data_IF_515544271829
#
_entry.id   IF_515544271829
#
_cell.length_a   1.000
_cell.length_b   1.000
_cell.length_c   1.000
_cell.angle_alpha   90.00
_cell.angle_beta   90.00
_cell.angle_gamma   90.00
#
_symmetry.space_group_name_H-M   'P 1'
#
loop_
_entity.id
_entity.type
_entity.pdbx_description
1 polymer ?
#
# COMPACT_ATOMS: atom_id res chain seq x y z
N UNK A 1 -17.25 15.69 4.87
CA UNK A 1 -15.64 16.12 4.82
C UNK A 1 -15.64 16.06 3.10
N UNK A 2 -14.97 17.12 2.97
CA UNK A 2 -14.41 17.30 1.27
C UNK A 2 -12.75 16.49 1.05
N UNK A 3 -12.28 16.23 2.03
CA UNK A 3 -11.03 15.29 2.01
C UNK A 3 -10.93 14.15 2.21
N UNK A 4 -12.28 13.57 2.19
CA UNK A 4 -12.43 11.76 2.71
C UNK A 4 -12.32 11.06 1.67
N UNK A 5 -12.63 11.33 0.51
CA UNK A 5 -12.62 10.81 -1.12
C UNK A 5 -11.13 9.93 -1.40
N UNK A 6 -10.18 10.31 -0.69
CA UNK A 6 -8.92 10.34 -1.79
C UNK A 6 -8.08 9.13 -0.78
N UNK A 7 -9.26 8.25 0.07
CA UNK A 7 -9.09 6.85 0.92
C UNK A 7 -9.52 5.98 0.09
N UNK A 8 -10.38 5.91 -0.99
CA UNK A 8 -11.60 5.17 -1.01
C UNK A 8 -11.42 4.15 -2.96
N UNK A 9 -9.73 4.17 -3.26
CA UNK A 9 -9.56 4.30 -4.35
C UNK A 9 -9.81 2.09 -4.79
N UNK A 10 -9.08 1.62 -3.63
CA UNK A 10 -9.32 -0.23 -3.84
C UNK A 10 -10.79 -0.46 -3.26
N UNK A 11 -11.82 0.49 -2.81
CA UNK A 11 -12.77 0.01 -1.40
C UNK A 11 -14.14 1.08 -2.03
N UNK A 12 -14.05 1.78 -2.88
CA UNK A 12 -15.43 2.17 -4.01
C UNK A 12 -16.25 2.52 -2.76
N UNK A 13 -15.78 2.82 -1.42
CA UNK A 13 -16.59 3.37 -0.45
C UNK A 13 -16.97 4.44 -0.14
N UNK A 14 -18.70 4.52 0.08
CA UNK A 14 -19.07 5.89 0.50
C UNK A 14 -18.97 6.40 1.85
N UNK A 15 -17.75 7.10 1.79
CA UNK A 15 -16.88 7.22 2.75
C UNK A 15 -17.80 8.69 3.18
N UNK A 16 -18.98 9.54 3.13
CA UNK A 16 -19.89 10.05 3.44
C UNK A 16 -20.99 9.85 3.45
N UNK A 17 -21.16 8.56 3.46
CA UNK A 17 -22.90 8.00 2.83
C UNK A 17 -23.47 7.18 4.31
N UNK A 18 -22.58 6.85 5.47
CA UNK A 18 -22.84 6.20 6.58
C UNK A 18 -23.44 6.88 7.44
N UNK A 19 -24.50 6.31 7.64
CA UNK A 19 -25.24 6.81 8.71
C UNK A 19 -24.66 6.84 10.38
N UNK A 20 -24.80 7.65 11.15
CA UNK A 20 -24.28 7.76 12.37
C UNK A 20 -22.41 7.63 12.64
N UNK A 21 -21.77 7.38 11.58
CA UNK A 21 -20.14 7.69 11.54
C UNK A 21 -19.96 8.65 10.77
N UNK A 22 -18.86 9.28 11.34
CA UNK A 22 -18.08 10.43 10.96
C UNK A 22 -17.60 10.41 9.31
N UNK A 23 -16.87 9.15 9.66
CA UNK A 23 -16.00 8.12 8.39
C UNK A 23 -16.04 6.86 8.54
N UNK A 24 -16.02 6.19 7.23
CA UNK A 24 -16.20 4.72 7.81
C UNK A 24 -15.97 4.14 6.00
N UNK A 25 -15.06 3.66 6.00
CA UNK A 25 -14.64 2.61 5.00
C UNK A 25 -14.75 1.41 4.93
N UNK A 26 -14.53 0.41 3.22
CA UNK A 26 -14.97 -0.70 3.34
C UNK A 26 -13.87 -1.59 3.29
N UNK A 27 -13.51 -2.79 3.37
CA UNK A 27 -12.64 -3.69 2.25
C UNK A 27 -12.15 -2.87 1.61
N UNK A 28 -10.91 -2.92 0.89
CA UNK A 28 -10.40 -3.03 0.13
C UNK A 28 -10.11 -4.20 -0.99
N UNK A 29 -10.01 -4.07 -2.43
CA UNK A 29 -9.99 -4.93 -3.40
C UNK A 29 -8.81 -5.95 -3.04
N UNK A 30 -7.63 -5.68 -2.86
CA UNK A 30 -6.52 -6.04 -2.73
C UNK A 30 -6.56 -7.35 -1.23
N UNK A 31 -7.43 -6.57 -0.50
CA UNK A 31 -7.70 -7.55 1.12
C UNK A 31 -8.41 -9.04 0.54
N UNK A 32 -9.55 -8.51 -0.20
CA UNK A 32 -10.34 -9.23 -0.91
C UNK A 32 -9.58 -10.66 -1.84
N UNK A 33 -8.55 -9.71 -2.58
CA UNK A 33 -7.88 -10.88 -3.22
C UNK A 33 -6.75 -11.80 -2.42
N UNK A 34 -6.56 -10.89 -1.34
CA UNK A 34 -5.67 -11.76 -0.64
C UNK A 34 -6.09 -12.89 -0.10
N UNK A 35 -7.52 -13.06 0.47
CA UNK A 35 -8.20 -13.93 1.29
C UNK A 35 -7.94 -15.09 0.10
N UNK A 36 -8.04 -14.90 -1.22
CA UNK A 36 -8.10 -16.13 -2.43
C UNK A 36 -6.93 -16.12 -2.98
N UNK A 37 -6.06 -15.52 -2.60
CA UNK A 37 -4.54 -15.46 -3.69
C UNK A 37 -3.53 -15.69 -2.70
N UNK A 38 -3.59 -15.24 -1.54
CA UNK A 38 -2.62 -14.89 -0.31
C UNK A 38 -2.04 -15.84 0.50
N UNK A 39 -3.17 -17.27 0.30
CA UNK A 39 -3.30 -18.08 1.77
C UNK A 39 -1.57 -19.46 1.87
N UNK A 40 -1.12 -18.99 0.01
CA UNK A 40 0.00 -19.99 0.17
C UNK A 40 1.26 -19.41 0.14
N UNK A 41 1.11 -17.66 0.18
CA UNK A 41 1.94 -16.64 0.16
C UNK A 41 2.99 -16.42 1.45
N UNK A 42 4.54 -16.19 1.54
CA UNK A 42 4.98 -15.96 3.12
C UNK A 42 4.10 -14.22 3.85
N UNK A 43 4.20 -13.46 2.63
CA UNK A 43 2.75 -12.19 3.09
C UNK A 43 1.67 -12.13 1.80
N UNK A 44 0.36 -12.64 2.82
CA UNK A 44 -1.19 -12.79 1.73
C UNK A 44 -0.74 -11.47 0.95
N UNK A 45 -0.69 -10.09 1.28
CA UNK A 45 -0.36 -9.00 0.40
C UNK A 45 0.79 -8.34 1.12
N UNK A 46 1.27 -7.66 0.32
CA UNK A 46 2.31 -6.54 0.57
C UNK A 46 1.81 -5.28 0.32
N UNK A 47 1.25 -4.37 1.46
CA UNK A 47 0.98 -2.89 1.58
C UNK A 47 2.18 -1.77 1.96
N UNK A 48 2.45 -1.55 0.87
CA UNK A 48 3.32 -0.27 0.45
C UNK A 48 2.43 0.80 0.54
N UNK A 49 3.59 2.10 1.13
CA UNK A 49 3.09 3.72 1.57
C UNK A 49 4.17 4.09 0.90
N UNK A 50 3.86 5.58 1.02
CA UNK A 50 4.73 6.50 0.73
C UNK A 50 5.48 7.27 2.20
N UNK A 51 6.45 7.59 2.02
CA UNK A 51 7.22 8.15 3.54
C UNK A 51 7.44 9.52 2.54
N UNK A 52 6.65 10.56 3.46
CA UNK A 52 6.24 12.22 3.08
C UNK A 52 7.18 12.77 4.28
N UNK A 53 7.95 13.91 4.38
CA UNK A 53 8.73 14.82 4.72
C UNK A 53 7.36 15.23 6.30
N UNK A 54 5.99 15.74 5.59
CA UNK A 54 4.96 16.12 6.86
C UNK A 54 3.79 15.30 6.73
N UNK A 55 4.46 13.88 7.30
CA UNK A 55 3.54 12.73 7.35
C UNK A 55 2.41 12.60 6.32
N UNK A 56 2.62 13.24 5.26
CA UNK A 56 1.60 12.83 4.17
C UNK A 56 0.41 13.51 3.98
N UNK A 57 -0.20 14.15 5.33
CA UNK A 57 -0.89 15.42 5.14
C UNK A 57 -1.07 16.23 4.08
N UNK A 58 0.34 16.58 3.23
CA UNK A 58 -0.10 17.30 1.86
C UNK A 58 -0.15 16.73 0.83
N UNK A 59 -0.05 14.93 0.56
CA UNK A 59 0.74 14.15 -0.20
C UNK A 59 -0.70 13.67 -0.60
N UNK A 60 -1.70 14.48 -0.82
CA UNK A 60 -3.24 13.82 -1.29
C UNK A 60 -4.25 14.56 -0.81
N UNK A 61 -5.31 14.05 -0.49
CA UNK A 61 -6.36 14.77 0.52
C UNK A 61 -6.42 13.03 1.57
N UNK A 62 -6.76 13.66 2.83
CA UNK A 62 -7.36 12.82 4.13
C UNK A 62 -5.82 12.23 4.67
N UNK A 63 -6.51 11.53 5.77
CA UNK A 63 -5.56 10.83 6.81
C UNK A 63 -4.66 9.57 6.07
N UNK A 64 -4.88 9.22 4.86
CA UNK A 64 -4.83 8.17 4.73
C UNK A 64 -2.72 7.81 4.29
N UNK A 65 -2.49 7.14 4.99
CA UNK A 65 -0.73 6.80 4.79
C UNK A 65 -0.52 5.57 3.95
N UNK A 66 -2.10 5.19 3.21
CA UNK A 66 -1.86 3.52 2.63
C UNK A 66 -3.61 3.64 1.64
N UNK A 67 -3.36 2.94 0.91
CA UNK A 67 -4.90 2.29 0.09
C UNK A 67 -5.58 1.05 0.39
N UNK A 68 -4.77 0.76 1.33
CA UNK A 68 -5.17 -0.50 2.27
C UNK A 68 -6.00 -0.49 3.27
N UNK A 69 -7.41 -1.58 2.92
CA UNK A 69 -8.47 -1.22 4.28
C UNK A 69 -8.82 -2.86 4.45
N UNK A 70 -9.10 -3.19 6.16
CA UNK A 70 -9.22 -4.27 6.63
C UNK A 70 -10.92 -4.75 6.37
N UNK A 71 -11.25 -5.37 6.88
CA UNK A 71 -13.07 -6.05 6.86
C UNK A 71 -13.60 -5.35 7.52
N UNK A 72 -13.09 -4.47 8.73
CA UNK A 72 -14.33 -3.59 9.18
C UNK A 72 -14.21 -2.17 8.96
N UNK A 73 -12.79 -2.15 7.87
CA UNK A 73 -13.39 -0.43 6.66
C UNK A 73 -12.03 0.20 8.25
N UNK A 74 -11.04 -0.13 8.61
CA UNK A 74 -9.81 -0.01 9.38
C UNK A 74 -8.77 0.18 8.12
N UNK A 75 -7.61 1.30 8.30
CA UNK A 75 -6.82 1.78 7.22
C UNK A 75 -5.18 0.49 8.09
N UNK A 76 -4.91 -0.64 6.97
CA UNK A 76 -3.83 -1.22 7.15
C UNK A 76 -2.46 -0.09 6.68
N UNK A 77 -1.67 0.03 7.52
CA UNK A 77 -0.47 0.55 7.64
C UNK A 77 0.64 -0.20 6.75
N UNK A 78 1.03 0.74 5.89
CA UNK A 78 2.47 0.43 4.83
C UNK A 78 3.12 0.24 5.14
N UNK A 79 4.25 -0.49 4.44
CA UNK A 79 6.03 -0.01 4.42
C UNK A 79 6.16 1.34 3.25
N UNK A 80 6.67 1.93 4.39
CA UNK A 80 7.03 3.37 3.52
C UNK A 80 8.48 3.30 2.79
N UNK A 81 9.61 2.57 3.65
CA UNK A 81 10.96 2.75 3.62
C UNK A 81 11.64 1.68 2.31
N UNK A 82 12.27 1.93 1.77
CA UNK A 82 12.86 1.09 0.64
C UNK A 82 13.45 -0.37 1.50
N UNK A 83 14.03 0.63 2.76
CA UNK A 83 15.15 -0.01 3.30
C UNK A 83 14.19 -1.06 4.13
N UNK A 84 13.12 -0.81 4.43
CA UNK A 84 12.47 -1.74 5.53
C UNK A 84 11.43 -2.91 4.86
N UNK A 85 11.40 -2.47 3.65
CA UNK A 85 10.79 -3.47 2.32
C UNK A 85 11.58 -4.44 1.71
N UNK A 86 13.19 -4.31 1.96
CA UNK A 86 14.39 -4.95 1.42
C UNK A 86 14.27 -5.76 2.74
N UNK A 87 14.36 -5.94 3.86
CA UNK A 87 14.74 -6.42 5.08
C UNK A 87 13.69 -7.43 4.96
N UNK A 88 12.42 -6.93 4.76
CA UNK A 88 10.93 -8.09 4.71
C UNK A 88 11.00 -9.42 3.92
N UNK A 89 11.69 -8.64 2.53
CA UNK A 89 11.44 -9.87 1.23
C UNK A 89 12.89 -10.17 1.31
N UNK A 90 13.80 -10.24 1.72
CA UNK A 90 15.13 -10.72 1.50
C UNK A 90 15.81 -11.44 2.71
N UNK A 91 16.27 -12.68 2.99
CA UNK A 91 17.11 -13.51 3.82
C UNK A 91 18.29 -12.17 4.25
N UNK A 92 18.55 -11.94 5.47
CA UNK A 92 19.11 -11.34 6.38
C UNK A 92 20.41 -11.96 6.93
N UNK A 93 21.53 -11.15 6.87
CA UNK A 93 22.81 -11.69 7.66
C UNK A 93 22.94 -11.60 8.91
N UNK A 94 22.08 -13.14 9.29
CA UNK A 94 22.49 -13.82 10.99
C UNK A 94 20.93 -13.45 11.37
N UNK A 95 19.51 -14.19 10.09
CA UNK A 95 18.50 -14.73 10.89
C UNK A 95 18.89 -16.25 10.60
N UNK A 96 18.49 -16.33 12.18
CA UNK A 96 18.83 -17.31 12.28
C UNK A 96 17.20 -18.17 12.72
N UNK A 97 17.22 -19.20 12.97
CA UNK A 97 15.77 -19.79 13.67
C UNK A 97 15.63 -19.21 15.01
N UNK A 98 16.78 -19.45 15.77
CA UNK A 98 16.68 -18.77 17.16
C UNK A 98 16.61 -17.54 17.41
N UNK A 99 16.88 -17.00 16.18
CA UNK A 99 16.62 -15.65 16.57
C UNK A 99 15.16 -15.07 16.17
N UNK A 100 14.93 -15.65 15.13
CA UNK A 100 13.54 -15.34 14.62
C UNK A 100 12.51 -15.93 15.71
N UNK A 101 12.57 -17.13 16.32
CA UNK A 101 11.72 -17.45 17.39
C UNK A 101 12.11 -16.97 18.77
N UNK A 102 12.69 -16.19 19.10
CA UNK A 102 13.15 -15.53 20.28
C UNK A 102 12.34 -14.10 20.11
N UNK A 103 12.40 -13.20 18.40
CA UNK A 103 12.00 -12.24 18.24
C UNK A 103 10.20 -12.75 18.13
N UNK A 104 9.68 -13.74 17.97
CA UNK A 104 8.12 -14.03 17.73
C UNK A 104 7.48 -14.34 19.12
N UNK A 105 8.57 -14.91 19.96
CA UNK A 105 7.97 -15.12 21.45
C UNK A 105 7.53 -13.88 22.26
N UNK A 106 9.27 -12.69 22.42
CA UNK A 106 9.04 -11.70 22.66
C UNK A 106 7.83 -10.90 21.96
N UNK A 107 7.30 -10.91 20.81
CA UNK A 107 5.74 -10.05 20.31
C UNK A 107 5.24 -10.72 20.94
N UNK A 108 4.57 -12.29 20.82
CA UNK A 108 3.39 -12.50 21.64
C UNK A 108 3.82 -12.25 22.74
N UNK A 109 4.73 -12.16 23.89
CA UNK A 109 4.07 -11.25 25.17
C UNK A 109 3.97 -10.31 25.13
N UNK A 110 3.97 -9.26 24.72
CA UNK A 110 4.21 -7.95 24.50
C UNK A 110 2.44 -7.67 24.25
N UNK A 111 1.97 -8.67 23.42
CA UNK A 111 0.46 -8.36 22.99
C UNK A 111 -0.19 -9.56 23.89
N UNK A 112 0.13 -10.31 24.55
CA UNK A 112 -1.02 -10.85 25.78
C UNK A 112 -1.11 -9.53 26.88
N UNK A 113 -0.13 -9.15 27.42
CA UNK A 113 0.21 -7.60 28.17
C UNK A 113 -0.54 -6.54 27.72
N UNK A 114 -0.75 -6.57 26.38
CA UNK A 114 -1.55 -5.79 26.07
C UNK A 114 -3.43 -5.97 26.04
N UNK A 115 -3.82 -7.22 25.68
CA UNK A 115 -4.69 -7.75 25.77
C UNK A 115 -5.37 -8.10 27.11
N UNK A 116 -4.97 -8.32 28.25
CA UNK A 116 -4.84 -8.15 29.57
C UNK A 116 -5.02 -7.23 30.06
N UNK A 117 -3.86 -5.65 29.54
CA UNK A 117 -4.88 -4.29 30.02
C UNK A 117 -5.74 -3.64 29.43
N UNK A 118 -6.00 -4.07 28.25
CA UNK A 118 -7.51 -3.90 27.75
C UNK A 118 -8.62 -4.05 28.25
N UNK A 119 -8.48 -5.19 28.18
CA UNK A 119 -9.70 -6.36 28.78
C UNK A 119 -10.27 -5.91 30.49
N UNK A 120 -9.35 -5.85 31.25
CA UNK A 120 -9.63 -4.59 32.60
C UNK A 120 -10.15 -3.35 32.14
N UNK A 121 -9.85 -2.11 31.28
CA UNK A 121 -10.04 -1.02 30.95
C UNK A 121 -11.87 -0.88 30.00
N UNK A 122 -11.88 -2.11 29.52
CA UNK A 122 -13.30 -2.25 28.91
C UNK A 122 -14.29 -2.14 30.11
N UNK A 123 -14.39 -2.96 31.06
CA UNK A 123 -15.04 -2.38 32.48
C UNK A 123 -15.73 -0.95 33.14
N UNK A 124 -14.58 -0.27 32.81
CA UNK A 124 -14.62 1.07 33.79
C UNK A 124 -15.24 2.65 32.20
N UNK A 125 -15.66 1.88 31.02
CA UNK A 125 -15.13 3.00 29.93
C UNK A 125 -16.72 2.81 29.64
N UNK A 126 -17.17 4.60 28.94
CA UNK A 126 -18.59 4.57 28.41
C UNK A 126 -18.14 3.85 27.26
N UNK A 127 -19.67 4.25 26.34
CA UNK A 127 -20.28 3.22 25.23
C UNK A 127 -19.33 4.10 24.19
N UNK A 128 -19.29 5.54 24.62
CA UNK A 128 -17.91 5.79 23.28
C UNK A 128 -16.39 5.48 22.96
N UNK A 129 -16.08 5.27 24.53
CA UNK A 129 -14.78 4.81 24.88
C UNK A 129 -14.31 3.44 23.85
N UNK A 130 -15.32 2.18 24.21
CA UNK A 130 -15.44 1.56 23.77
C UNK A 130 -15.39 0.81 22.58
N UNK A 131 -16.01 2.00 21.74
CA UNK A 131 -15.80 1.80 20.14
C UNK A 131 -14.32 1.91 19.96
N UNK A 132 -14.13 2.69 20.24
CA UNK A 132 -11.93 3.03 20.45
C UNK A 132 -11.59 2.03 20.92
N UNK A 133 -11.78 1.59 22.08
CA UNK A 133 -11.13 0.13 22.21
C UNK A 133 -11.19 -1.43 21.62
N UNK A 134 -12.43 -1.09 20.63
CA UNK A 134 -12.83 -2.34 19.75
C UNK A 134 -12.02 -2.20 18.42
N UNK A 135 -12.01 -0.97 18.12
CA UNK A 135 -10.61 -0.32 16.95
C UNK A 135 -8.98 -0.67 17.25
N UNK A 136 -8.76 -0.52 18.60
CA UNK A 136 -7.62 -1.05 19.00
C UNK A 136 -7.46 -2.42 19.31
N UNK A 137 -8.25 -3.26 19.42
CA UNK A 137 -8.37 -4.53 19.74
C UNK A 137 -8.30 -5.05 18.48
N UNK A 138 -8.87 -4.89 17.48
CA UNK A 138 -9.14 -5.16 15.60
C UNK A 138 -7.47 -5.08 15.35
N UNK A 139 -6.78 -3.86 15.63
CA UNK A 139 -5.61 -3.44 15.60
C UNK A 139 -4.46 -4.76 16.28
N UNK A 140 -4.51 -4.99 17.23
CA UNK A 140 -3.90 -6.34 17.86
C UNK A 140 -4.19 -7.57 17.20
N UNK A 141 -5.43 -8.19 16.53
CA UNK A 141 -5.78 -9.14 16.21
C UNK A 141 -5.14 -8.85 14.62
N UNK A 142 -4.87 -7.90 14.08
CA UNK A 142 -4.33 -8.07 12.84
C UNK A 142 -2.52 -8.34 13.41
N UNK A 143 -2.26 -8.08 14.19
CA UNK A 143 -0.48 -8.09 14.47
C UNK A 143 -0.28 -9.58 14.89
N UNK A 144 -1.37 -10.20 15.50
CA UNK A 144 -1.29 -11.74 16.07
C UNK A 144 -1.62 -12.28 14.80
N UNK A 145 -2.04 -12.42 14.02
CA UNK A 145 -2.16 -13.06 12.38
C UNK A 145 -0.98 -12.63 11.78
N UNK A 146 -0.47 -11.79 11.64
CA UNK A 146 0.98 -11.40 11.39
C UNK A 146 2.01 -12.13 12.11
N UNK A 147 1.95 -12.48 12.88
CA UNK A 147 2.97 -13.36 13.73
C UNK A 147 2.48 -14.75 13.80
N UNK A 148 1.14 -15.11 13.58
CA UNK A 148 0.84 -16.58 13.30
C UNK A 148 1.84 -17.02 11.76
N UNK A 149 1.27 -16.12 10.73
CA UNK A 149 1.98 -16.24 9.24
C UNK A 149 3.37 -16.22 9.07
N UNK A 150 4.14 -15.40 10.27
CA UNK A 150 5.70 -15.58 10.29
C UNK A 150 6.28 -16.78 10.96
N UNK A 151 5.21 -17.43 11.95
CA UNK A 151 5.35 -18.40 12.56
C UNK A 151 5.80 -19.95 11.31
N UNK A 152 4.06 -19.88 10.70
CA UNK A 152 4.30 -20.71 9.35
C UNK A 152 5.35 -20.64 8.60
N UNK A 153 5.69 -19.51 8.41
CA UNK A 153 6.84 -19.82 7.58
C UNK A 153 8.23 -19.85 8.06
N UNK A 154 8.40 -19.78 9.03
CA UNK A 154 10.03 -19.50 9.99
C UNK A 154 10.83 -20.54 9.48
N UNK A 155 10.48 -22.13 8.86
CA UNK A 155 11.15 -23.26 8.35
C UNK A 155 11.29 -22.82 6.56
N UNK A 156 10.53 -21.80 6.19
CA UNK A 156 11.09 -21.41 4.84
C UNK A 156 12.22 -20.24 4.43
N UNK A 157 12.99 -20.65 4.02
CA UNK A 157 14.05 -19.73 3.69
C UNK A 157 13.45 -18.27 2.63
N UNK A 158 13.60 -16.76 2.96
CA UNK A 158 13.63 -16.54 1.98
C UNK A 158 14.24 -16.14 1.22
N UNK A 159 14.14 -15.49 0.17
CA UNK A 159 14.82 -15.60 -1.23
C UNK A 159 16.13 -14.64 -0.67
N UNK A 160 16.97 -15.22 -1.54
CA UNK A 160 18.33 -14.23 -1.53
C UNK A 160 18.58 -12.79 -2.04
N UNK A 161 19.11 -11.75 -1.62
CA UNK A 161 19.25 -10.32 -2.35
C UNK A 161 20.23 -10.61 -3.60
N UNK A 162 19.33 -10.34 -4.73
CA UNK A 162 19.55 -9.87 -6.14
C UNK A 162 19.93 -8.31 -6.50
N UNK A 163 19.74 -7.68 -5.09
CA UNK A 163 20.16 -6.30 -5.35
C UNK A 163 20.65 -6.12 -4.08
N UNK A 164 21.70 -4.95 -4.18
CA UNK A 164 22.36 -4.07 -2.80
C UNK A 164 21.19 -3.75 -1.97
N UNK A 165 21.72 -3.88 -0.45
CA UNK A 165 20.77 -3.28 0.31
C UNK A 165 20.38 -1.42 0.24
N UNK A 166 19.35 -1.05 0.57
CA UNK A 166 19.10 -0.19 0.35
C UNK A 166 19.37 1.31 1.26
N UNK A 167 20.28 2.57 0.04
CA UNK A 167 21.01 3.64 1.11
C UNK A 167 19.33 4.29 2.54
N UNK A 168 20.07 4.43 3.07
CA UNK A 168 18.77 4.74 4.71
C UNK A 168 18.70 6.49 3.64
N UNK A 169 17.18 6.86 3.92
CA UNK A 169 17.14 7.92 3.48
C UNK A 169 16.84 8.39 1.69
N UNK A 170 16.74 7.05 0.90
CA UNK A 170 16.85 7.44 -0.31
C UNK A 170 14.75 7.63 -0.61
N UNK A 171 14.95 8.77 -1.67
CA UNK A 171 13.47 9.70 -1.38
C UNK A 171 13.34 9.72 -3.08
N UNK A 172 12.19 10.30 -3.41
CA UNK A 172 11.50 10.69 -4.97
C UNK A 172 11.77 9.52 -5.89
N UNK A 173 12.37 9.91 -6.92
CA UNK A 173 12.33 9.10 -8.31
C UNK A 173 13.24 7.62 -7.79
N UNK A 174 14.56 7.54 -7.63
CA UNK A 174 15.05 6.61 -7.34
C UNK A 174 14.34 5.74 -6.59
N UNK A 175 14.04 5.92 -5.01
CA UNK A 175 13.20 5.38 -4.10
C UNK A 175 11.74 4.06 -4.97
N UNK A 176 11.37 5.37 -5.81
CA UNK A 176 9.93 4.78 -6.25
C UNK A 176 10.35 3.43 -7.48
N UNK A 177 11.40 4.06 -8.16
CA UNK A 177 12.03 2.92 -9.13
C UNK A 177 12.40 1.52 -7.96
N UNK A 178 12.99 1.39 -7.15
CA UNK A 178 13.67 0.64 -6.30
C UNK A 178 12.59 -0.19 -5.63
N UNK A 179 11.49 0.89 -5.32
CA UNK A 179 10.05 0.26 -4.74
C UNK A 179 9.36 -0.82 -5.45
N UNK A 180 9.28 -0.33 -7.09
CA UNK A 180 9.01 -1.32 -7.82
C UNK A 180 9.91 -2.45 -8.80
N UNK A 181 11.23 -2.65 -8.38
CA UNK A 181 11.90 -3.61 -8.80
C UNK A 181 11.69 -4.71 -7.44
N UNK A 182 11.67 -4.22 -6.05
CA UNK A 182 11.02 -5.15 -4.74
C UNK A 182 9.93 -5.84 -5.32
N UNK A 183 9.16 -4.93 -5.53
CA UNK A 183 7.70 -5.77 -5.83
C UNK A 183 7.55 -6.61 -7.30
N UNK A 184 8.72 -6.46 -8.01
CA UNK A 184 8.85 -7.24 -8.89
C UNK A 184 9.28 -8.71 -8.76
N UNK A 185 10.15 -8.55 -8.00
CA UNK A 185 11.34 -9.73 -6.72
C UNK A 185 10.10 -10.49 -6.31
N UNK A 186 9.54 -9.61 -5.29
CA UNK A 186 8.43 -10.43 -4.76
C UNK A 186 7.43 -11.27 -5.35
N UNK A 187 6.73 -10.84 -6.75
CA UNK A 187 5.93 -11.41 -7.28
C UNK A 187 7.19 -12.36 -7.89
N UNK A 188 7.96 -12.27 -8.10
CA UNK A 188 8.64 -13.25 -8.97
C UNK A 188 9.49 -14.61 -7.93
N UNK A 189 9.32 -14.35 -6.72
CA UNK A 189 9.80 -15.42 -5.61
C UNK A 189 8.82 -15.68 -5.00
N UNK A 190 7.69 -15.49 -5.45
CA UNK A 190 6.14 -16.06 -4.95
C UNK A 190 6.35 -15.58 -3.16
N UNK A 191 6.97 -14.33 -3.09
CA UNK A 191 6.92 -13.87 -1.71
C UNK A 191 5.36 -13.67 -1.21
N UNK A 192 4.72 -12.58 -2.02
CA UNK A 192 3.36 -12.50 -2.04
C UNK A 192 2.56 -12.41 -3.95
N UNK A 193 1.31 -13.14 -3.69
CA UNK A 193 0.24 -12.52 -5.33
C UNK A 193 0.23 -10.87 -5.15
N UNK A 194 -0.09 -10.22 -4.03
CA UNK A 194 -1.03 -9.44 -4.09
C UNK A 194 -0.48 -7.97 -3.30
N UNK A 195 -0.19 -7.01 -4.07
CA UNK A 195 0.59 -6.06 -3.60
C UNK A 195 -0.15 -4.54 -4.29
N UNK A 196 -0.17 -3.89 -3.18
CA UNK A 196 -1.11 -2.19 -3.32
C UNK A 196 0.36 -1.20 -3.22
N UNK A 197 0.23 0.00 -3.37
CA UNK A 197 1.48 0.71 -3.21
C UNK A 197 1.06 2.25 -3.76
N UNK A 198 0.87 3.05 -2.30
CA UNK A 198 0.42 4.76 -2.53
C UNK A 198 2.16 5.14 -2.82
N UNK A 199 1.88 5.96 -4.00
CA UNK A 199 3.19 6.21 -4.62
C UNK A 199 3.48 7.73 -3.12
N UNK A 200 4.89 7.89 -3.19
CA UNK A 200 5.22 9.30 -2.64
C UNK A 200 5.34 10.77 -3.39
N UNK A 201 4.45 10.88 -3.97
CA UNK A 201 4.00 12.26 -4.81
C UNK A 201 4.98 13.30 -4.49
N UNK A 202 4.38 13.91 -3.20
CA UNK A 202 5.18 14.97 -2.81
C UNK A 202 6.79 14.58 -2.66
N UNK A 203 7.19 13.71 -2.46
CA UNK A 203 9.18 13.39 -2.29
C UNK A 203 8.93 13.31 -3.56
N UNK A 204 9.10 12.75 -4.82
CA UNK A 204 8.91 13.28 -6.19
C UNK A 204 8.99 14.43 -6.86
N UNK A 205 7.78 14.94 -6.46
CA UNK A 205 7.71 16.31 -6.80
C UNK A 205 9.46 17.29 -6.26
N UNK A 206 9.18 17.40 -5.13
CA UNK A 206 10.64 17.75 -3.97
C UNK A 206 11.94 17.75 -5.05
N UNK A 207 12.21 16.14 -5.26
CA UNK A 207 13.12 15.64 -5.75
C UNK A 207 13.50 16.21 -7.26
N UNK A 208 12.46 16.51 -8.28
CA UNK A 208 12.12 16.96 -9.33
C UNK A 208 12.19 18.98 -9.21
N UNK A 209 12.86 19.11 -8.35
CA UNK A 209 12.94 20.98 -7.65
C UNK A 209 11.41 21.47 -7.51
N UNK A 210 10.35 20.33 -7.70
CA UNK A 210 8.90 21.35 -7.59
C UNK A 210 8.31 21.48 -5.99
N UNK A 211 8.27 22.48 -6.05
CA UNK A 211 8.25 22.84 -3.76
C UNK A 211 6.55 22.57 -3.85
N UNK A 212 5.79 22.75 -4.57
CA UNK A 212 4.19 23.11 -4.52
C UNK A 212 4.06 21.53 -4.07
N UNK A 213 3.05 21.05 -3.31
CA UNK A 213 2.52 19.79 -2.62
C UNK A 213 1.39 19.54 -3.65
N UNK A 214 1.39 17.84 -3.67
CA UNK A 214 0.34 17.38 -3.94
C UNK A 214 -1.22 17.68 -4.25
N UNK A 215 -1.22 18.09 -2.81
CA UNK A 215 -2.85 18.87 -2.31
C UNK A 215 -3.15 20.23 -3.55
N UNK A 216 -2.34 21.18 -3.26
CA UNK A 216 -1.73 22.25 -4.41
C UNK A 216 -2.27 22.14 -5.59
N UNK A 217 -1.80 21.15 -5.73
CA UNK A 217 -1.90 21.03 -7.39
C UNK A 217 -3.49 19.77 -7.65
N UNK A 218 -3.63 19.53 -7.05
CA UNK A 218 -5.34 19.25 -7.27
C UNK A 218 -6.26 20.71 -7.87
N UNK A 219 -5.92 21.78 -7.19
CA UNK A 219 -6.46 22.76 -7.14
C UNK A 219 -5.25 23.30 -8.26
N UNK A 220 -5.02 23.01 -9.45
CA UNK A 220 -4.14 23.38 -10.28
C UNK A 220 -5.02 24.65 -11.47
N UNK A 221 -5.59 25.08 -11.49
CA UNK A 221 -6.59 25.80 -11.92
C UNK A 221 -6.70 27.41 -11.84
N UNK A 222 -5.95 27.68 -10.49
CA UNK A 222 -5.55 28.60 -9.80
C UNK A 222 -4.55 29.98 -10.75
N UNK A 223 -3.45 29.12 -10.94
CA UNK A 223 -2.31 29.49 -11.58
C UNK A 223 -1.35 29.11 -12.58
N UNK A 224 -0.80 29.82 -13.57
CA UNK A 224 -0.03 28.75 -14.40
C UNK A 224 1.17 28.06 -13.57
N UNK A 225 1.91 28.23 -12.98
CA UNK A 225 2.54 27.42 -12.39
C UNK A 225 2.13 26.04 -11.89
N UNK A 226 1.07 26.11 -11.15
CA UNK A 226 0.60 25.26 -10.84
C UNK A 226 0.10 23.92 -12.07
N UNK A 227 -0.72 24.52 -12.83
CA UNK A 227 -0.67 23.74 -14.36
C UNK A 227 0.33 22.98 -14.89
N UNK A 228 1.64 23.78 -15.22
CA UNK A 228 2.87 23.29 -15.47
C UNK A 228 3.48 22.60 -14.71
N UNK A 229 3.35 22.39 -13.00
CA UNK A 229 3.89 21.55 -12.14
C UNK A 229 3.13 20.23 -12.16
N UNK A 230 1.62 20.71 -11.90
CA UNK A 230 0.55 19.43 -12.21
C UNK A 230 0.70 18.58 -13.51
N UNK A 231 1.09 19.20 -14.49
CA UNK A 231 1.78 18.60 -15.96
C UNK A 231 2.71 17.55 -16.23
N UNK A 232 3.45 18.13 -15.42
CA UNK A 232 5.09 17.48 -14.97
C UNK A 232 5.02 16.66 -14.26
N UNK A 233 4.20 16.77 -12.94
CA UNK A 233 3.74 15.31 -11.94
C UNK A 233 2.91 14.62 -13.00
N UNK A 234 2.30 14.82 -13.36
CA UNK A 234 1.16 13.59 -14.35
C UNK A 234 2.14 13.04 -15.59
N UNK A 235 2.88 13.78 -16.30
CA UNK A 235 4.17 13.33 -17.12
C UNK A 235 5.27 12.24 -16.04
N UNK A 236 5.62 12.80 -15.37
CA UNK A 236 6.97 11.92 -14.57
C UNK A 236 6.14 10.70 -13.71
N UNK A 237 5.07 11.06 -13.50
CA UNK A 237 4.29 9.83 -12.54
C UNK A 237 4.05 8.86 -14.06
N UNK A 238 3.54 9.08 -15.21
CA UNK A 238 3.29 8.41 -16.36
C UNK A 238 4.19 7.62 -16.91
N UNK A 239 5.37 8.00 -16.57
CA UNK A 239 6.61 7.93 -17.17
C UNK A 239 7.17 6.43 -16.38
N UNK A 240 6.79 6.85 -15.05
CA UNK A 240 7.12 5.90 -13.70
C UNK A 240 6.55 4.38 -13.71
N UNK A 241 5.35 4.78 -14.27
CA UNK A 241 4.24 3.93 -13.86
C UNK A 241 4.34 2.69 -15.79
N UNK A 242 4.92 3.36 -16.79
CA UNK A 242 5.29 2.72 -18.26
C UNK A 242 6.36 1.69 -17.68
N UNK A 243 7.20 2.73 -17.01
CA UNK A 243 8.88 1.61 -16.58
C UNK A 243 8.72 0.39 -15.58
N UNK A 244 7.31 0.70 -14.93
CA UNK A 244 7.02 -0.25 -14.08
C UNK A 244 6.32 -1.49 -14.98
N UNK A 245 5.69 -1.13 -16.25
CA UNK A 245 5.25 -2.10 -17.05
C UNK A 245 6.15 -2.83 -18.18
N UNK A 246 7.52 -2.08 -18.05
CA UNK A 246 7.95 -2.95 -19.32
C UNK A 246 9.00 -3.67 -18.26
N UNK A 247 9.12 -3.34 -16.94
CA UNK A 247 10.17 -4.14 -16.07
C UNK A 247 9.32 -5.05 -15.62
N UNK A 248 8.09 -5.38 -15.98
CA UNK A 248 7.09 -6.65 -15.53
C UNK A 248 7.18 -7.03 -16.70
N UNK A 249 7.61 -7.07 -18.32
CA UNK A 249 7.14 -7.32 -19.71
C UNK A 249 9.00 -8.44 -19.48
N UNK A 250 10.01 -7.37 -18.85
CA UNK A 250 10.97 -8.17 -18.52
C UNK A 250 11.36 -9.06 -17.81
N UNK A 251 10.87 -9.07 -16.93
CA UNK A 251 10.87 -9.95 -16.05
C UNK A 251 10.34 -11.57 -15.80
N UNK A 252 10.84 -12.88 -16.09
CA UNK A 252 9.93 -13.79 -15.68
C UNK A 252 9.55 -14.56 -14.53
N UNK A 253 8.54 -14.96 -14.93
CA UNK A 253 7.46 -15.24 -14.00
C UNK A 253 7.87 -17.30 -13.34
N UNK A 254 7.69 -17.95 -12.81
CA UNK A 254 7.99 -19.07 -12.54
C UNK A 254 7.73 -19.94 -13.65
N UNK A 255 6.72 -19.57 -14.20
CA UNK A 255 6.45 -20.83 -15.62
C UNK A 255 7.31 -20.61 -16.88
N UNK A 256 8.09 -19.42 -16.75
CA UNK A 256 8.74 -18.63 -18.01
C UNK A 256 8.45 -17.89 -18.95
N UNK A 257 6.98 -17.64 -18.38
CA UNK A 257 6.51 -16.44 -19.10
C UNK A 257 6.33 -15.39 -18.48
N UNK A 258 6.31 -13.85 -19.28
CA UNK A 258 6.85 -12.46 -18.46
C UNK A 258 5.70 -12.62 -17.28
N UNK A 259 6.14 -11.63 -16.53
CA UNK A 259 5.48 -11.62 -15.51
C UNK A 259 3.96 -10.80 -15.80
N UNK A 260 4.14 -9.91 -16.44
CA UNK A 260 3.20 -8.74 -17.30
C UNK A 260 2.49 -9.95 -17.72
N UNK A 261 2.52 -11.03 -18.01
CA UNK A 261 1.11 -11.90 -19.08
C UNK A 261 0.56 -12.65 -18.06
N UNK A 262 1.28 -12.88 -16.78
CA UNK A 262 0.22 -13.39 -15.45
C UNK A 262 -0.15 -12.32 -14.88
N UNK A 263 -0.25 -10.71 -14.65
CA UNK A 263 -0.37 -9.92 -13.72
C UNK A 263 -1.29 -9.01 -13.74
N UNK A 264 -2.38 -8.23 -13.08
CA UNK A 264 -3.61 -7.35 -13.19
C UNK A 264 -2.90 -6.28 -12.65
N UNK A 265 -2.71 -5.47 -13.40
CA UNK A 265 -1.86 -3.95 -12.48
C UNK A 265 -2.44 -3.12 -12.66
N UNK A 266 -3.61 -2.60 -12.02
CA UNK A 266 -4.39 -1.15 -11.73
C UNK A 266 -3.26 -0.09 -11.34
N UNK A 267 -3.52 1.06 -11.60
CA UNK A 267 -2.98 2.26 -11.19
C UNK A 267 -3.86 3.53 -11.94
N UNK A 268 -3.78 4.47 -10.80
CA UNK A 268 -4.65 5.45 -10.68
C UNK A 268 -4.94 6.75 -9.52
N UNK A 269 -5.86 7.30 -9.68
CA UNK A 269 -5.99 8.31 -8.68
C UNK A 269 -7.68 8.09 -8.12
N UNK A 270 -8.06 8.61 -6.74
CA UNK A 270 -9.32 8.81 -6.64
C UNK A 270 -9.84 10.14 -6.68
N UNK A 271 -8.76 11.12 -7.06
CA UNK A 271 -9.17 12.41 -7.34
C UNK A 271 -9.28 13.08 -8.47
N UNK A 272 -9.91 13.58 -9.39
CA UNK A 272 -9.67 14.48 -10.33
C UNK A 272 -8.59 15.94 -10.12
N UNK A 273 -10.08 16.59 -9.83
CA UNK A 273 -9.46 18.67 -9.50
C UNK A 273 -10.19 18.50 -8.55
N UNK A 274 -9.73 19.44 -7.68
CA UNK A 274 -9.99 19.75 -6.56
C UNK A 274 -10.13 18.61 -5.51
N UNK A 275 -11.61 17.98 -5.45
CA UNK A 275 -12.42 17.19 -4.34
C UNK A 275 -13.31 16.46 -5.53
N UNK A 276 -13.10 16.06 -6.57
CA UNK A 276 -14.02 15.61 -7.72
C UNK A 276 -13.74 14.18 -7.82
N UNK A 277 -14.65 13.39 -7.11
CA UNK A 277 -14.64 11.74 -7.07
C UNK A 277 -15.57 11.47 -8.56
N UNK A 278 -15.66 12.17 -9.49
CA UNK A 278 -15.94 11.55 -10.99
C UNK A 278 -15.06 11.47 -12.00
N UNK A 279 -15.82 10.80 -12.74
CA UNK A 279 -14.96 10.30 -14.48
C UNK A 279 -12.84 10.82 -13.36
N UNK A 280 -12.86 9.97 -12.62
CA UNK A 280 -11.39 9.89 -11.85
C UNK A 280 -10.42 8.78 -12.71
N UNK A 281 -9.71 9.28 -13.34
CA UNK A 281 -8.62 8.05 -14.19
C UNK A 281 -8.15 7.10 -13.89
N UNK A 282 -8.75 5.91 -14.20
CA UNK A 282 -7.52 4.43 -13.84
C UNK A 282 -7.43 4.00 -14.91
N UNK A 283 -6.32 3.33 -15.06
CA UNK A 283 -5.50 2.35 -16.13
C UNK A 283 -5.28 0.85 -15.57
N UNK A 284 -6.10 -0.27 -16.20
CA UNK A 284 -5.51 -1.39 -15.85
C UNK A 284 -5.20 -2.05 -16.99
N UNK A 285 -3.56 -2.64 -17.15
CA UNK A 285 -2.68 -3.41 -17.42
C UNK A 285 -2.69 -4.85 -16.76
N UNK A 286 -2.02 -5.11 -17.86
CA UNK A 286 -0.92 -6.32 -17.81
C UNK A 286 -2.10 -7.31 -18.09
N UNK A 287 -1.57 -8.82 -18.55
CA UNK A 287 -2.36 -10.43 -19.03
C UNK A 287 -2.87 -11.31 -18.25
N UNK A 288 -3.06 -10.83 -17.16
CA UNK A 288 -3.59 -12.15 -15.99
C UNK A 288 -5.05 -12.23 -15.92
N UNK A 289 -5.90 -11.26 -17.01
CA UNK A 289 -7.11 -11.64 -17.02
C UNK A 289 -7.41 -11.15 -18.25
N UNK A 290 -7.34 -12.92 -18.95
CA UNK A 290 -7.86 -12.73 -20.37
C UNK A 290 -8.85 -12.66 -20.97
N UNK A 291 -9.83 -12.21 -20.13
CA UNK A 291 -11.57 -11.82 -20.11
C UNK A 291 -11.73 -10.12 -20.50
N UNK A 292 -10.50 -9.78 -19.99
CA UNK A 292 -10.26 -8.15 -19.84
C UNK A 292 -10.13 -7.60 -21.36
N UNK A 293 -10.69 -7.04 -22.35
CA UNK A 293 -10.27 -6.67 -23.79
C UNK A 293 -9.64 -5.15 -23.15
N UNK A 294 -8.37 -5.18 -23.58
CA UNK A 294 -7.56 -3.79 -23.47
C UNK A 294 -7.89 -3.01 -24.78
N UNK A 295 -6.84 -1.70 -24.81
CA UNK A 295 -6.78 -1.06 -25.86
C UNK A 295 -7.84 -0.23 -26.16
N UNK A 296 -8.80 -0.07 -24.88
CA UNK A 296 -9.79 0.77 -24.97
C UNK A 296 -10.22 1.73 -23.95
N UNK A 297 -10.87 3.10 -23.97
CA UNK A 297 -10.89 3.59 -23.04
C UNK A 297 -12.42 3.77 -22.82
N UNK A 298 -12.91 3.95 -21.41
CA UNK A 298 -14.24 3.52 -21.23
C UNK A 298 -14.57 4.50 -19.96
N UNK A 299 -15.69 5.16 -20.12
CA UNK A 299 -16.00 6.23 -19.30
C UNK A 299 -17.53 5.79 -18.40
N UNK A 300 -17.48 5.27 -17.23
CA UNK A 300 -18.42 4.17 -16.24
C UNK A 300 -19.26 5.71 -16.18
N UNK A 301 -20.39 5.12 -16.46
CA UNK A 301 -21.93 6.07 -15.58
C UNK A 301 -21.65 6.97 -14.12
#
# INVERSE_FOLDING_TARGET
>A
NPHGGSVSYLTGANVAGTPGKRFHNSVSCDQVIAQHLGQDTRFPSLTLSAEESDGGSNSGHGAGLSLAWDESGNPIPGINRPIDLFFQIFANPGDSRETLDSRLRKKQSILDLVRLNGTAMQKSLSQHDRDKLDEYFTGVRQIEKGLERQAMWADTPKPQATIDEPPEGITGEDAIRLMYDMIIIALQTDATRVVTYRQPVCSLLSGMGITLKAHSLSHYGFSQPRILASQERDRKCSSLFAHFLDRLKDAKDMDGSRLFDNCIVSYGTNLRSGHELKNVPAILSGGGAQQIAHGRHIILP
#
